data_IF_241424008162
#
_entry.id   IF_241424008162
#
_cell.length_a   1.000
_cell.length_b   1.000
_cell.length_c   1.000
_cell.angle_alpha   90.00
_cell.angle_beta   90.00
_cell.angle_gamma   90.00
#
_symmetry.space_group_name_H-M   'P 1'
#
loop_
_entity.id
_entity.type
_entity.pdbx_description
1 polymer ?
#
# COMPACT_ATOMS: atom_id res chain seq x y z
N UNK A 1 -11.89 18.18 -4.16
CA UNK A 1 -11.09 17.12 -3.88
C UNK A 1 -9.68 17.40 -3.00
N UNK A 2 -9.15 17.02 -1.79
CA UNK A 2 -8.27 17.67 -0.99
C UNK A 2 -7.49 16.26 -0.47
N UNK A 3 -6.11 16.37 -0.88
CA UNK A 3 -5.24 15.13 -0.21
C UNK A 3 -4.62 15.31 0.59
N UNK A 4 -4.74 14.81 1.84
CA UNK A 4 -3.45 14.99 2.57
C UNK A 4 -2.77 13.61 2.87
N UNK A 5 -1.36 13.58 2.16
CA UNK A 5 -0.64 12.42 1.92
C UNK A 5 0.73 12.05 3.85
N UNK A 6 0.42 10.79 3.81
CA UNK A 6 1.55 10.46 5.05
C UNK A 6 1.01 11.58 6.38
N UNK A 7 -0.45 11.31 7.05
CA UNK A 7 -0.70 12.48 7.73
C UNK A 7 -0.25 11.92 9.01
N UNK A 8 1.03 11.57 9.71
CA UNK A 8 1.34 10.79 10.40
C UNK A 8 1.14 11.27 12.05
N UNK A 9 1.64 12.58 11.88
CA UNK A 9 1.93 13.27 13.11
C UNK A 9 0.64 13.77 14.28
N UNK A 10 0.40 12.89 15.09
CA UNK A 10 -0.65 12.97 15.96
C UNK A 10 -1.01 14.36 16.90
N UNK A 11 0.10 15.39 16.75
CA UNK A 11 0.06 16.71 17.09
C UNK A 11 -0.85 17.40 16.01
N UNK A 12 -0.52 16.85 15.10
CA UNK A 12 -1.21 17.80 13.49
C UNK A 12 -2.41 18.12 13.55
N UNK A 13 -3.54 18.51 13.72
CA UNK A 13 -4.98 19.02 14.15
C UNK A 13 -4.96 19.73 12.63
N UNK A 14 -5.64 18.55 11.63
CA UNK A 14 -5.73 18.76 10.00
C UNK A 14 -7.29 19.49 10.21
N UNK A 15 -7.89 19.53 11.24
CA UNK A 15 -9.09 20.67 10.66
C UNK A 15 -8.72 21.76 10.59
N UNK A 16 -7.68 22.34 10.74
CA UNK A 16 -7.34 23.78 10.14
C UNK A 16 -6.98 24.12 9.12
N UNK A 17 -6.72 23.08 8.31
CA UNK A 17 -6.89 22.93 6.85
C UNK A 17 -7.40 22.74 6.00
N UNK A 18 -9.17 22.09 6.48
CA UNK A 18 -10.31 21.65 6.06
C UNK A 18 -10.91 22.88 5.48
N UNK A 19 -11.30 23.17 4.18
CA UNK A 19 -12.01 23.91 3.63
C UNK A 19 -13.23 24.45 4.01
N UNK A 20 -13.77 25.57 4.40
CA UNK A 20 -14.73 26.27 4.70
C UNK A 20 -16.43 25.38 3.37
N UNK A 21 -16.25 24.10 2.79
CA UNK A 21 -17.15 24.49 2.24
C UNK A 21 -18.39 22.90 2.38
N UNK A 22 -19.60 22.93 1.72
CA UNK A 22 -20.42 22.08 1.44
C UNK A 22 -20.36 20.56 0.52
N UNK A 23 -19.29 20.85 -0.07
CA UNK A 23 -18.97 20.15 -1.08
C UNK A 23 -17.18 19.54 -1.58
N UNK A 24 -16.74 18.22 -2.22
CA UNK A 24 -15.66 18.12 -2.41
C UNK A 24 -15.33 16.92 -1.41
N UNK A 25 -14.41 16.08 -1.68
CA UNK A 25 -14.06 15.15 -0.77
C UNK A 25 -12.38 15.13 0.05
N UNK A 26 -12.35 15.15 0.89
CA UNK A 26 -11.38 14.70 1.65
C UNK A 26 -10.91 13.30 1.79
N UNK A 27 -9.44 12.82 1.28
CA UNK A 27 -8.60 12.07 1.32
C UNK A 27 -7.62 12.53 2.33
N UNK A 28 -7.16 11.26 3.00
CA UNK A 28 -6.12 11.02 4.11
C UNK A 28 -5.44 9.67 3.83
N UNK A 29 -4.15 9.96 3.82
CA UNK A 29 -3.77 8.79 3.89
C UNK A 29 -2.56 8.64 5.38
N UNK A 30 -2.81 7.78 6.39
CA UNK A 30 -1.74 8.00 7.04
C UNK A 30 -1.88 6.40 7.99
N UNK A 31 -0.75 6.16 8.55
CA UNK A 31 -0.21 4.97 9.89
C UNK A 31 -0.95 5.96 11.32
N UNK A 32 -1.63 7.02 11.40
CA UNK A 32 -2.04 7.25 12.49
C UNK A 32 -3.42 6.91 12.80
N UNK A 33 -4.14 6.10 13.55
CA UNK A 33 -5.26 5.73 13.89
C UNK A 33 -6.24 6.52 14.20
N UNK A 34 -5.69 7.34 14.79
CA UNK A 34 -6.20 8.67 16.02
C UNK A 34 -7.09 9.63 14.92
N UNK A 35 -6.76 9.42 13.70
CA UNK A 35 -7.46 10.54 12.16
C UNK A 35 -8.50 10.09 11.95
N UNK A 36 -8.79 8.40 12.51
CA UNK A 36 -9.97 7.85 11.94
C UNK A 36 -11.50 9.04 12.34
N UNK A 37 -11.03 10.12 13.36
CA UNK A 37 -12.46 11.03 13.64
C UNK A 37 -12.81 11.92 12.67
N UNK A 38 -11.57 12.08 11.62
CA UNK A 38 -11.88 13.20 10.58
C UNK A 38 -12.83 12.27 9.23
N UNK A 39 -13.31 10.83 9.50
CA UNK A 39 -14.24 10.49 7.98
C UNK A 39 -14.14 8.90 8.41
N UNK A 40 -14.54 8.31 7.40
CA UNK A 40 -14.77 6.65 6.84
C UNK A 40 -13.56 6.35 6.86
N UNK A 41 -13.06 4.87 7.26
CA UNK A 41 -11.64 4.68 7.62
C UNK A 41 -11.74 3.06 6.58
N UNK A 42 -10.84 3.17 5.58
CA UNK A 42 -10.53 2.22 4.81
C UNK A 42 -9.15 1.07 5.44
N UNK A 43 -8.96 0.23 5.63
CA UNK A 43 -8.07 -0.46 6.16
C UNK A 43 -7.46 -0.90 5.00
N UNK A 44 -5.87 -0.29 4.49
CA UNK A 44 -5.67 -1.14 3.36
C UNK A 44 -4.93 -2.60 3.67
N UNK A 45 -5.60 -3.40 3.41
CA UNK A 45 -5.08 -5.16 3.71
C UNK A 45 -3.61 -5.29 3.18
N UNK A 46 -2.89 -6.67 3.17
CA UNK A 46 -2.00 -7.08 2.77
C UNK A 46 -2.63 -7.21 1.33
N UNK A 47 -1.42 -7.76 0.30
CA UNK A 47 -1.80 -8.36 -0.88
C UNK A 47 -2.47 -9.12 -1.33
N UNK A 48 -3.32 -9.89 -1.93
CA UNK A 48 -3.74 -11.52 -2.74
C UNK A 48 -2.21 -12.21 -2.79
N UNK A 49 -2.35 -13.26 -2.44
CA UNK A 49 -1.34 -14.34 -2.78
C UNK A 49 -1.00 -14.49 -4.11
N UNK A 50 -2.03 -14.22 -5.54
CA UNK A 50 -1.30 -14.39 -7.30
C UNK A 50 -0.78 -12.96 -6.93
N UNK A 51 -1.69 -11.93 -6.86
CA UNK A 51 -1.12 -11.03 -7.27
C UNK A 51 0.06 -10.34 -6.79
N UNK A 52 0.54 -10.47 -5.13
CA UNK A 52 2.17 -10.85 -4.93
C UNK A 52 2.64 -10.87 -5.80
N UNK A 53 2.09 -13.29 -6.25
CA UNK A 53 3.14 -13.33 -7.06
C UNK A 53 3.30 -12.63 -8.61
N UNK A 54 2.49 -11.95 -9.08
CA UNK A 54 2.86 -11.31 -10.21
C UNK A 54 3.52 -10.30 -10.20
N UNK A 55 3.24 -9.50 -8.99
CA UNK A 55 4.06 -8.29 -8.57
C UNK A 55 5.80 -8.90 -8.64
N UNK A 56 6.21 -10.00 -8.19
CA UNK A 56 7.28 -10.16 -7.70
C UNK A 56 7.66 -10.38 -9.28
N UNK A 57 6.93 -11.87 -10.24
CA UNK A 57 8.06 -11.69 -11.54
C UNK A 57 7.65 -10.37 -11.94
N UNK A 58 7.19 -9.80 -11.75
CA UNK A 58 6.86 -8.57 -13.14
C UNK A 58 8.37 -7.78 -12.44
N UNK A 59 8.69 -7.43 -11.36
CA UNK A 59 9.56 -6.54 -10.79
C UNK A 59 10.61 -6.93 -11.18
N UNK A 60 10.98 -8.50 -11.47
CA UNK A 60 12.44 -9.47 -11.62
C UNK A 60 11.94 -9.40 -13.16
N UNK A 61 11.17 -9.07 -14.04
CA UNK A 61 11.63 -8.65 -15.12
C UNK A 61 11.39 -9.82 -15.72
N UNK A 62 11.27 -11.31 -15.20
CA UNK A 62 11.05 -12.56 -15.36
C UNK A 62 10.45 -13.29 -16.68
N UNK A 63 11.47 -13.54 -17.54
CA UNK A 63 10.59 -14.33 -18.85
C UNK A 63 10.32 -15.59 -18.87
N UNK A 64 10.44 -16.22 -18.12
CA UNK A 64 9.88 -17.69 -17.55
C UNK A 64 9.16 -18.12 -16.46
N UNK A 65 7.78 -16.82 -16.77
CA UNK A 65 6.99 -16.83 -15.43
C UNK A 65 6.34 -17.53 -14.68
N UNK A 66 5.80 -18.87 -16.44
CA UNK A 66 5.19 -19.89 -15.76
C UNK A 66 6.23 -20.98 -14.83
N UNK A 67 7.46 -21.04 -15.28
CA UNK A 67 8.49 -21.93 -14.53
C UNK A 67 8.83 -21.45 -12.94
N UNK A 68 8.32 -20.70 -12.64
CA UNK A 68 9.34 -19.90 -11.59
C UNK A 68 7.83 -19.61 -10.68
N UNK A 69 6.39 -19.91 -10.69
CA UNK A 69 5.42 -19.78 -10.21
C UNK A 69 5.69 -20.22 -8.45
N UNK A 70 5.79 -21.70 -8.39
CA UNK A 70 6.30 -22.55 -6.73
C UNK A 70 7.20 -21.11 -6.06
N UNK A 71 8.21 -21.15 -6.61
CA UNK A 71 9.32 -20.70 -5.80
C UNK A 71 8.84 -19.04 -5.51
N UNK A 72 8.38 -18.36 -6.60
CA UNK A 72 7.84 -16.90 -6.42
C UNK A 72 6.72 -17.11 -5.11
N UNK A 73 5.61 -18.21 -5.02
CA UNK A 73 4.49 -18.26 -4.02
C UNK A 73 5.58 -18.07 -2.34
N UNK A 74 6.72 -18.75 -2.19
CA UNK A 74 7.39 -18.95 -1.24
C UNK A 74 8.04 -17.83 -0.95
N UNK A 75 8.45 -16.99 -2.16
CA UNK A 75 9.09 -15.83 -1.49
C UNK A 75 8.07 -15.12 -1.15
N UNK A 76 7.15 -14.99 -1.65
CA UNK A 76 5.80 -13.88 -1.21
C UNK A 76 5.25 -14.23 0.21
N UNK A 77 5.29 -15.38 -0.17
CA UNK A 77 4.61 -15.85 2.07
C UNK A 77 5.63 -15.67 2.93
N UNK A 78 6.74 -15.45 2.94
CA UNK A 78 8.06 -14.94 3.69
C UNK A 78 8.40 -13.60 3.63
N UNK A 79 7.52 -13.44 2.63
CA UNK A 79 7.91 -11.56 2.53
C UNK A 79 5.89 -11.03 3.26
N UNK A 80 5.53 -11.93 3.70
CA UNK A 80 3.87 -11.45 4.43
C UNK A 80 3.57 -10.51 3.23
N UNK A 81 3.17 -11.11 1.65
CA UNK A 81 2.52 -10.72 0.88
C UNK A 81 2.75 -8.83 0.73
N UNK A 82 4.09 -8.12 1.58
CA UNK A 82 3.73 -6.80 1.54
C UNK A 82 4.61 -6.02 0.07
N UNK A 83 3.43 -5.61 -0.61
CA UNK A 83 3.94 -5.16 -1.76
C UNK A 83 5.20 -4.42 -2.06
N UNK A 84 5.72 -3.52 -1.21
CA UNK A 84 6.89 -2.92 -1.00
C UNK A 84 8.01 -3.92 -0.85
N UNK A 85 8.08 -4.81 0.03
CA UNK A 85 9.17 -5.97 0.23
C UNK A 85 9.25 -6.76 -0.95
N UNK A 86 7.73 -7.10 -1.34
CA UNK A 86 7.75 -7.99 -3.13
C UNK A 86 8.65 -7.09 -3.97
N UNK A 87 8.52 -5.97 -4.37
CA UNK A 87 9.16 -4.95 -5.13
C UNK A 87 10.56 -4.91 -4.97
N UNK A 88 10.85 -4.65 -4.11
CA UNK A 88 11.93 -4.63 -3.13
C UNK A 88 12.89 -6.25 -4.07
N UNK A 89 12.41 -7.17 -3.23
CA UNK A 89 13.04 -8.28 -3.48
C UNK A 89 12.75 -8.83 -5.01
N UNK A 90 11.97 -8.54 -6.09
CA UNK A 90 11.84 -8.76 -7.31
C UNK A 90 12.86 -7.95 -8.21
N UNK A 91 13.10 -6.58 -7.77
CA UNK A 91 14.09 -5.64 -8.36
C UNK A 91 16.25 -5.91 -7.99
N UNK A 92 15.67 -7.22 -6.28
CA UNK A 92 17.28 -7.69 -6.45
C UNK A 92 17.33 -8.70 -7.07
N UNK A 93 16.75 -9.43 -7.37
CA UNK A 93 16.60 -10.66 -7.93
C UNK A 93 16.79 -11.04 -9.61
N UNK A 94 15.95 -9.84 -10.18
CA UNK A 94 16.24 -9.39 -11.62
C UNK A 94 17.52 -9.75 -12.25
#
# INVERSE_FOLDING_TARGET
LLFFDNADDPKMNLNKFFPLCNHGSIIITSRNPGLRVYGEHSPVSDMEEIDAVILLLQSAANKTFEQNLEVAAKIVEELYYLPLAIAQAGAFIS
#
